data_IF_736328763616
#
_entry.id   IF_736328763616
#
_cell.length_a   1.000
_cell.length_b   1.000
_cell.length_c   1.000
_cell.angle_alpha   90.00
_cell.angle_beta   90.00
_cell.angle_gamma   90.00
#
_symmetry.space_group_name_H-M   'P 1'
#
loop_
_entity.id
_entity.type
_entity.pdbx_description
1 polymer ?
#
# COMPACT_ATOMS: atom_id res chain seq x y z
N UNK A 1 14.35 -29.23 -60.20
CA UNK A 1 14.84 -27.64 -60.22
C UNK A 1 14.10 -26.11 -59.70
N UNK A 2 13.52 -26.77 -58.85
CA UNK A 2 12.41 -26.01 -57.93
C UNK A 2 12.19 -26.17 -56.49
N UNK A 3 12.72 -27.08 -55.77
CA UNK A 3 11.70 -27.32 -54.03
C UNK A 3 12.75 -26.67 -53.01
N UNK A 4 13.88 -26.07 -53.55
CA UNK A 4 14.53 -25.21 -52.26
C UNK A 4 14.35 -24.00 -51.99
N UNK A 5 13.48 -23.06 -53.75
CA UNK A 5 14.09 -21.23 -53.17
C UNK A 5 12.50 -20.93 -52.57
N UNK A 6 11.52 -21.86 -52.13
CA UNK A 6 10.58 -21.78 -51.40
C UNK A 6 10.55 -21.80 -49.97
N UNK A 7 11.76 -22.78 -49.37
CA UNK A 7 11.92 -23.02 -48.23
C UNK A 7 12.66 -21.70 -47.18
N UNK A 8 13.67 -21.52 -48.34
CA UNK A 8 14.66 -20.34 -47.84
C UNK A 8 14.04 -19.24 -47.56
N UNK A 9 12.65 -18.48 -48.51
CA UNK A 9 11.88 -17.34 -48.09
C UNK A 9 10.88 -17.70 -46.75
N UNK A 10 10.44 -18.73 -47.06
CA UNK A 10 9.72 -19.18 -45.27
C UNK A 10 10.52 -19.10 -44.09
N UNK A 11 11.52 -19.55 -44.41
CA UNK A 11 12.55 -19.40 -42.68
C UNK A 11 13.29 -17.99 -42.51
N UNK A 12 12.76 -16.94 -43.96
CA UNK A 12 13.40 -15.27 -43.91
C UNK A 12 12.54 -14.94 -42.71
N UNK A 13 11.25 -15.18 -43.73
CA UNK A 13 9.84 -14.44 -42.90
C UNK A 13 9.60 -15.07 -41.58
N UNK A 14 9.58 -16.36 -41.47
CA UNK A 14 9.85 -15.90 -39.51
C UNK A 14 10.80 -16.07 -38.70
N UNK A 15 11.93 -15.99 -39.30
CA UNK A 15 12.76 -14.91 -38.89
C UNK A 15 12.87 -13.51 -38.82
N UNK A 16 11.96 -13.49 -39.88
CA UNK A 16 12.26 -11.40 -39.93
C UNK A 16 11.13 -11.43 -38.89
N UNK A 17 10.01 -11.91 -38.73
CA UNK A 17 8.90 -11.85 -38.13
C UNK A 17 9.13 -11.97 -36.55
N UNK A 18 9.75 -13.30 -35.94
CA UNK A 18 10.04 -13.65 -34.41
C UNK A 18 11.33 -12.88 -34.39
N UNK A 19 12.04 -12.04 -35.28
CA UNK A 19 12.73 -10.49 -35.11
C UNK A 19 12.02 -9.25 -34.93
N UNK A 20 11.47 -9.13 -35.33
CA UNK A 20 10.17 -8.15 -35.22
C UNK A 20 9.49 -8.44 -33.77
N UNK A 21 8.94 -9.21 -33.73
CA UNK A 21 7.72 -9.58 -32.58
C UNK A 21 8.95 -9.59 -31.34
N UNK A 22 10.48 -9.61 -31.52
CA UNK A 22 11.48 -10.11 -30.40
C UNK A 22 12.02 -8.50 -30.29
N UNK A 23 12.07 -7.26 -31.37
CA UNK A 23 12.10 -5.80 -31.13
C UNK A 23 10.56 -5.42 -30.78
N UNK A 24 9.51 -5.83 -30.71
CA UNK A 24 8.31 -4.85 -30.15
C UNK A 24 8.14 -5.61 -28.89
N UNK A 25 8.58 -6.41 -28.46
CA UNK A 25 8.74 -7.23 -26.58
C UNK A 25 9.82 -6.50 -26.12
N UNK A 26 8.83 -5.68 -25.14
CA UNK A 26 9.93 -5.41 -23.41
C UNK A 26 10.20 -3.87 -23.99
N UNK A 27 10.04 -2.81 -24.42
CA UNK A 27 9.33 -1.87 -24.05
C UNK A 27 8.39 -1.69 -22.99
N UNK A 28 8.53 -2.63 -21.69
CA UNK A 28 8.14 -1.66 -20.40
C UNK A 28 8.47 -0.72 -20.54
N UNK A 29 7.53 0.63 -20.91
CA UNK A 29 7.55 2.02 -20.14
C UNK A 29 7.90 1.71 -19.26
N UNK A 30 9.03 1.66 -18.20
CA UNK A 30 9.22 1.85 -16.78
C UNK A 30 8.62 3.62 -16.75
N UNK A 31 7.41 3.59 -15.89
CA UNK A 31 6.80 4.86 -15.51
C UNK A 31 7.81 5.54 -14.67
N UNK A 32 8.47 6.24 -14.84
CA UNK A 32 9.35 7.16 -13.94
C UNK A 32 9.01 7.20 -12.73
N UNK A 33 9.21 7.09 -11.94
CA UNK A 33 8.79 7.22 -9.97
C UNK A 33 9.75 8.86 -9.88
N UNK A 34 9.49 9.34 -9.31
CA UNK A 34 9.61 11.05 -8.61
C UNK A 34 10.00 11.30 -7.42
N UNK A 35 10.72 11.16 -6.59
CA UNK A 35 10.96 11.99 -5.37
C UNK A 35 9.94 13.20 -5.25
N UNK A 36 9.72 13.47 -3.88
CA UNK A 36 9.26 14.88 -3.40
C UNK A 36 9.77 16.06 -3.93
N UNK A 37 11.18 16.18 -3.54
CA UNK A 37 12.06 17.21 -3.69
C UNK A 37 12.19 17.47 -5.60
N UNK A 38 12.54 16.39 -6.17
CA UNK A 38 12.42 16.09 -7.84
C UNK A 38 11.25 17.33 -7.98
N UNK A 39 10.29 16.91 -7.69
CA UNK A 39 8.55 17.83 -7.76
C UNK A 39 8.65 19.26 -6.78
N UNK A 40 9.35 19.59 -6.43
CA UNK A 40 9.29 21.13 -5.37
C UNK A 40 8.01 20.53 -4.08
N UNK A 41 7.87 19.55 -3.64
CA UNK A 41 6.89 19.35 -3.01
C UNK A 41 7.81 19.18 -1.61
N UNK A 42 7.31 20.03 -0.45
CA UNK A 42 7.70 19.43 0.94
C UNK A 42 7.43 18.35 1.72
N UNK A 43 8.35 17.62 1.95
CA UNK A 43 7.96 16.15 2.99
C UNK A 43 8.13 16.95 4.08
N UNK A 44 7.13 16.48 5.17
CA UNK A 44 6.87 16.85 6.72
C UNK A 44 7.51 15.63 7.48
N UNK A 45 8.42 15.62 8.63
CA UNK A 45 8.45 14.52 9.62
C UNK A 45 7.26 14.35 10.77
N UNK A 46 7.30 13.75 11.04
CA UNK A 46 6.59 13.83 12.63
C UNK A 46 7.59 14.28 13.49
N UNK A 47 6.88 14.95 14.56
CA UNK A 47 7.61 15.51 15.58
C UNK A 47 8.19 14.30 16.45
N UNK A 48 7.51 13.10 16.49
CA UNK A 48 7.60 11.71 17.33
C UNK A 48 8.46 11.02 16.79
N UNK A 49 9.23 10.21 17.17
CA UNK A 49 10.03 8.87 17.12
C UNK A 49 9.53 7.93 18.74
N UNK A 50 8.26 6.80 18.35
CA UNK A 50 7.81 6.06 18.80
C UNK A 50 8.80 4.98 19.61
N UNK A 51 9.51 4.97 18.74
CA UNK A 51 10.26 3.68 19.03
C UNK A 51 11.87 3.77 19.41
N UNK A 52 12.24 4.63 19.20
CA UNK A 52 13.42 5.91 19.57
C UNK A 52 14.76 5.50 18.66
N UNK A 53 14.45 4.95 17.39
CA UNK A 53 15.86 4.35 16.43
C UNK A 53 16.14 5.50 15.76
N UNK A 54 15.26 7.05 16.04
CA UNK A 54 16.24 8.07 15.34
C UNK A 54 15.29 8.45 13.73
N UNK A 55 14.22 7.64 13.20
CA UNK A 55 13.73 8.21 12.14
C UNK A 55 12.37 8.45 12.73
N UNK A 56 11.35 9.57 12.11
CA UNK A 56 10.34 10.17 12.52
C UNK A 56 8.99 9.25 12.32
N UNK A 57 8.24 8.84 13.16
CA UNK A 57 7.06 8.19 12.85
C UNK A 57 6.51 7.66 11.51
N UNK A 58 6.58 9.03 10.51
CA UNK A 58 5.90 9.00 9.10
C UNK A 58 6.76 7.82 8.54
N UNK A 59 8.37 8.47 8.68
CA UNK A 59 8.83 7.41 7.66
C UNK A 59 9.07 6.15 8.30
N UNK A 60 9.18 5.90 9.51
CA UNK A 60 9.01 4.38 10.18
C UNK A 60 7.63 3.79 9.47
N UNK A 61 6.57 4.08 9.43
CA UNK A 61 5.31 3.72 9.01
C UNK A 61 5.69 3.19 7.62
N UNK A 62 5.59 4.25 6.65
CA UNK A 62 6.35 4.02 5.41
C UNK A 62 7.26 2.60 5.22
N UNK A 63 8.27 2.74 5.80
CA UNK A 63 9.38 1.89 5.87
C UNK A 63 8.67 0.54 6.19
N UNK A 64 8.12 0.28 7.69
CA UNK A 64 7.34 -0.63 8.27
C UNK A 64 6.55 -1.37 6.83
N UNK A 65 5.83 -0.76 5.79
CA UNK A 65 4.40 -0.46 4.80
C UNK A 65 5.51 -1.62 3.92
N UNK A 66 6.74 -0.83 3.32
CA UNK A 66 7.40 -1.43 2.67
C UNK A 66 8.54 -2.61 2.87
N UNK A 67 8.77 -2.79 3.83
CA UNK A 67 9.62 -4.32 4.31
C UNK A 67 8.83 -5.66 4.60
N UNK A 68 7.27 -4.95 4.92
CA UNK A 68 5.94 -6.38 4.74
C UNK A 68 6.11 -6.46 3.58
N UNK A 69 5.90 -5.70 2.36
CA UNK A 69 5.79 -5.93 0.98
C UNK A 69 6.72 -6.94 0.32
N UNK A 70 8.50 -6.61 0.93
CA UNK A 70 9.45 -7.13 0.48
C UNK A 70 9.75 -8.54 0.84
N UNK A 71 8.54 -9.00 2.02
CA UNK A 71 8.29 -10.02 2.26
C UNK A 71 7.89 -10.97 1.28
N UNK A 72 7.14 -11.13 0.39
CA UNK A 72 6.18 -11.28 -0.83
C UNK A 72 5.29 -12.24 -0.02
N UNK A 73 4.49 -11.54 1.03
CA UNK A 73 3.09 -12.52 1.24
C UNK A 73 1.98 -12.71 0.42
N UNK A 74 1.69 -13.83 0.02
CA UNK A 74 0.63 -14.49 -0.72
C UNK A 74 -1.25 -13.99 -0.29
N UNK A 75 -1.98 -13.57 -0.83
CA UNK A 75 -2.97 -12.96 -0.54
C UNK A 75 -3.94 -14.04 0.05
N UNK A 76 -4.19 -14.06 0.94
CA UNK A 76 -5.76 -15.09 1.41
C UNK A 76 -6.11 -14.26 2.80
N UNK A 77 -7.23 -14.23 2.69
CA UNK A 77 -8.38 -13.85 3.67
C UNK A 77 -8.50 -14.84 5.02
N UNK A 78 -7.80 -14.91 6.02
CA UNK A 78 -7.84 -16.07 7.37
C UNK A 78 -8.30 -15.81 8.13
N UNK A 79 -9.07 -16.22 9.17
CA UNK A 79 -9.11 -16.04 10.58
C UNK A 79 -8.07 -16.46 11.15
N UNK A 80 -7.27 -15.95 12.42
CA UNK A 80 -5.70 -16.29 12.69
C UNK A 80 -5.73 -16.10 14.12
N UNK A 81 -6.50 -17.01 15.28
CA UNK A 81 -6.30 -17.34 16.33
C UNK A 81 -5.07 -16.49 16.98
N UNK A 82 -5.37 -15.63 18.11
CA UNK A 82 -4.18 -14.66 18.60
C UNK A 82 -3.75 -13.80 17.31
N UNK A 83 -4.68 -13.66 16.34
CA UNK A 83 -4.48 -12.30 15.45
C UNK A 83 -3.36 -12.02 14.33
N UNK A 84 -2.58 -13.17 14.70
CA UNK A 84 -1.27 -12.73 13.95
C UNK A 84 -1.23 -14.15 12.51
N UNK A 85 -0.98 -13.37 11.27
CA UNK A 85 -0.67 -14.53 10.20
C UNK A 85 0.53 -14.73 10.12
N UNK A 86 1.37 -15.88 10.44
CA UNK A 86 2.78 -16.06 10.26
C UNK A 86 3.06 -17.16 9.22
N UNK A 87 2.12 -17.83 8.25
CA UNK A 87 2.30 -18.52 7.38
C UNK A 87 2.29 -17.95 6.26
N UNK A 88 2.64 -17.13 5.74
CA UNK A 88 3.13 -16.47 4.59
C UNK A 88 1.83 -15.79 3.72
N UNK A 89 0.96 -15.76 4.43
CA UNK A 89 -0.12 -15.27 3.95
C UNK A 89 -0.81 -14.05 4.26
N UNK A 90 -1.72 -12.66 3.80
CA UNK A 90 -1.71 -11.91 4.69
C UNK A 90 -2.89 -10.93 3.41
N UNK A 91 -3.05 -9.85 3.70
CA UNK A 91 -4.59 -9.03 3.47
C UNK A 91 -3.92 -7.54 3.33
N UNK A 92 -4.39 -6.65 2.98
CA UNK A 92 -4.45 -5.35 2.94
C UNK A 92 -4.12 -4.54 4.51
N UNK A 93 -4.89 -4.70 5.59
CA UNK A 93 -4.66 -4.29 6.85
C UNK A 93 -3.67 -5.08 7.41
N UNK A 94 -2.88 -6.57 6.91
CA UNK A 94 -1.31 -6.20 7.71
C UNK A 94 -0.42 -5.43 6.96
N UNK A 95 -0.51 -4.77 6.26
CA UNK A 95 0.19 -3.76 5.74
C UNK A 95 0.37 -3.03 6.60
N UNK A 96 -0.92 -1.75 7.45
CA UNK A 96 -0.78 -1.23 8.44
C UNK A 96 -0.88 -1.04 9.77
N UNK A 97 -1.02 -2.94 9.85
CA UNK A 97 -0.23 -3.52 11.38
C UNK A 97 1.28 -3.59 11.42
N UNK A 98 1.85 -4.02 10.05
CA UNK A 98 3.35 -4.07 9.91
C UNK A 98 4.03 -2.63 9.79
N UNK A 99 3.04 -1.76 9.72
CA UNK A 99 3.36 -0.13 9.12
C UNK A 99 3.80 0.44 10.72
N UNK A 100 2.64 0.11 11.58
CA UNK A 100 2.76 0.98 13.31
C UNK A 100 3.87 -0.13 13.72
N UNK A 101 3.58 -1.37 13.72
CA UNK A 101 4.54 -2.45 14.53
C UNK A 101 6.20 -1.41 14.29
N UNK A 102 6.40 -1.14 12.55
CA UNK A 102 7.92 -0.65 13.16
C UNK A 102 8.10 0.63 13.50
N UNK A 103 6.77 1.00 13.79
CA UNK A 103 7.06 2.79 14.41
C UNK A 103 6.58 2.69 15.91
N UNK A 104 6.22 1.46 16.14
CA UNK A 104 7.14 1.07 17.49
C UNK A 104 5.33 1.16 18.04
N UNK A 105 3.98 1.19 17.13
CA UNK A 105 2.71 1.29 17.94
C UNK A 105 2.06 -0.27 17.80
N UNK A 106 1.55 -0.39 19.07
CA UNK A 106 0.99 -2.22 19.14
C UNK A 106 -0.77 -1.76 18.61
N UNK A 107 -1.08 -1.23 17.04
CA UNK A 107 -1.72 -1.55 16.31
C UNK A 107 -3.15 -2.02 17.04
N UNK A 108 -2.82 -3.57 17.12
CA UNK A 108 -4.03 -4.13 17.64
C UNK A 108 -4.49 -3.55 19.30
N UNK A 109 -3.71 -3.45 20.58
CA UNK A 109 -3.99 -3.16 21.48
C UNK A 109 -4.69 -1.80 21.44
N UNK A 110 -4.10 -0.84 20.42
CA UNK A 110 -4.88 0.76 20.50
C UNK A 110 -6.49 0.77 20.28
N UNK A 111 -6.59 -0.41 18.97
CA UNK A 111 -7.94 -0.83 18.49
C UNK A 111 -8.56 -1.43 19.28
N UNK A 112 -8.42 -2.93 20.39
CA UNK A 112 -8.88 -2.98 21.42
C UNK A 112 -9.30 -2.28 22.46
N UNK A 113 -8.50 -0.85 22.74
CA UNK A 113 -8.41 -0.01 23.78
C UNK A 113 -9.47 1.03 23.40
N UNK A 114 -9.86 1.43 21.83
CA UNK A 114 -11.08 2.38 21.64
C UNK A 114 -12.74 1.42 21.26
N UNK A 115 -12.69 0.36 21.04
CA UNK A 115 -13.37 -0.35 20.56
C UNK A 115 -14.16 -0.41 22.18
N UNK A 116 -13.21 -1.10 22.90
CA UNK A 116 -13.63 -0.89 24.49
C UNK A 116 -14.46 -0.32 24.93
N UNK A 117 -13.89 1.56 24.58
CA UNK A 117 -14.39 2.73 25.34
C UNK A 117 -15.38 3.19 24.50
N UNK A 118 -15.48 2.59 23.52
CA UNK A 118 -16.58 3.52 22.41
C UNK A 118 -17.36 2.33 21.67
N UNK A 119 -17.81 1.48 22.22
CA UNK A 119 -18.30 -0.31 21.17
C UNK A 119 -19.49 0.48 20.22
N UNK A 120 -20.26 1.43 20.82
CA UNK A 120 -21.44 1.97 19.70
C UNK A 120 -20.98 2.71 18.55
N UNK A 121 -19.47 3.30 18.28
CA UNK A 121 -19.01 3.86 17.11
C UNK A 121 -18.27 2.75 16.13
N UNK A 122 -18.66 1.29 16.59
CA UNK A 122 -18.29 0.40 15.78
C UNK A 122 -19.06 -0.72 15.38
N UNK A 123 -20.01 -0.15 14.04
CA UNK A 123 -21.16 -1.49 13.39
C UNK A 123 -20.66 -2.78 13.60
N UNK A 124 -18.83 -2.88 13.46
CA UNK A 124 -18.73 -3.81 12.94
C UNK A 124 -18.26 -4.51 13.47
N UNK A 125 -18.03 -4.21 15.17
CA UNK A 125 -17.47 -4.42 16.40
C UNK A 125 -18.77 -4.70 17.40
N UNK A 126 -19.70 -4.95 16.96
CA UNK A 126 -21.06 -5.41 17.93
C UNK A 126 -20.43 -5.96 19.46
N UNK A 127 -19.59 -7.28 18.95
CA UNK A 127 -19.22 -8.13 19.71
C UNK A 127 -18.05 -7.88 19.24
N UNK A 128 -16.68 -7.25 20.32
CA UNK A 128 -15.73 -7.41 20.07
C UNK A 128 -14.86 -8.70 19.92
N UNK A 129 -13.69 -8.68 18.65
CA UNK A 129 -13.30 -10.25 18.88
C UNK A 129 -11.84 -9.39 18.72
N UNK A 130 -10.78 -9.54 19.37
CA UNK A 130 -9.54 -9.07 19.58
C UNK A 130 -8.55 -9.69 18.41
N UNK A 131 -8.88 -10.78 18.09
CA UNK A 131 -8.36 -11.85 16.86
C UNK A 131 -8.36 -10.87 15.64
N UNK A 132 -9.73 -10.12 14.84
CA UNK A 132 -9.44 -9.56 13.79
C UNK A 132 -10.38 -8.30 13.72
N UNK A 133 -10.17 -7.66 14.75
CA UNK A 133 -10.62 -6.50 14.82
C UNK A 133 -9.56 -5.12 14.34
N UNK A 134 -8.65 -5.48 14.71
CA UNK A 134 -7.28 -4.56 14.12
C UNK A 134 -7.29 -5.17 12.24
N UNK A 135 -7.78 -6.19 12.02
CA UNK A 135 -7.98 -6.46 10.05
C UNK A 135 -8.63 -6.82 9.82
N UNK A 136 -9.96 -5.66 10.07
CA UNK A 136 -11.04 -5.09 9.92
C UNK A 136 -11.05 -3.11 9.20
N UNK A 137 -10.91 -3.69 7.94
CA UNK A 137 -10.73 -2.09 7.17
C UNK A 137 -11.67 -1.16 7.63
N UNK A 138 -13.17 -1.70 7.79
CA UNK A 138 -14.29 -0.80 8.55
C UNK A 138 -13.82 -0.27 9.81
N UNK A 139 -13.27 -1.45 10.92
CA UNK A 139 -12.99 -0.83 11.97
C UNK A 139 -11.88 0.11 12.10
N UNK A 140 -10.49 -0.33 11.31
CA UNK A 140 -9.61 0.86 10.93
C UNK A 140 -9.97 2.08 10.61
N UNK A 141 -11.07 2.18 9.70
CA UNK A 141 -11.19 3.33 9.04
C UNK A 141 -11.99 4.04 10.73
N UNK A 142 -12.76 3.64 11.26
CA UNK A 142 -13.68 3.93 12.27
C UNK A 142 -12.64 4.74 13.59
N UNK A 143 -11.59 3.95 13.72
CA UNK A 143 -10.02 4.33 14.57
C UNK A 143 -9.75 5.43 14.32
N UNK A 144 -9.12 5.52 12.91
CA UNK A 144 -8.42 6.18 11.96
C UNK A 144 -8.90 7.44 12.17
N UNK A 145 -10.46 7.33 12.27
CA UNK A 145 -11.45 8.79 12.42
C UNK A 145 -11.49 9.76 13.31
N UNK A 146 -10.55 8.94 14.61
CA UNK A 146 -11.14 9.24 16.13
C UNK A 146 -9.89 9.29 16.72
N UNK A 147 -8.85 8.63 16.04
CA UNK A 147 -6.90 9.46 16.58
C UNK A 147 -6.30 9.82 15.69
N UNK A 148 -6.47 9.86 14.26
CA UNK A 148 -5.91 10.53 13.70
C UNK A 148 -6.18 11.86 13.28
N UNK A 149 -5.24 12.59 12.94
CA UNK A 149 -5.67 13.40 12.25
C UNK A 149 -6.24 13.63 10.54
N UNK A 150 -7.53 13.63 10.25
CA UNK A 150 -8.24 13.39 9.32
C UNK A 150 -8.10 14.73 8.00
N UNK A 151 -7.59 13.94 6.83
CA UNK A 151 -6.84 15.35 5.55
C UNK A 151 -8.19 15.27 4.76
N UNK A 152 -7.84 16.09 3.54
CA UNK A 152 -8.56 16.60 2.29
C UNK A 152 -8.06 15.12 1.66
N UNK A 153 -9.02 14.76 0.76
CA UNK A 153 -8.90 14.09 -0.16
C UNK A 153 -8.45 13.69 -2.10
N UNK A 154 -8.67 15.69 -1.86
CA UNK A 154 -8.23 16.10 -3.02
C UNK A 154 -7.17 15.78 -3.79
N UNK A 155 -6.98 15.19 -4.80
CA UNK A 155 -5.91 14.62 -5.24
C UNK A 155 -4.75 15.40 -6.26
N UNK A 156 -5.99 16.94 -6.55
CA UNK A 156 -5.26 17.92 -7.06
C UNK A 156 -4.35 18.71 -6.23
N UNK A 157 -4.57 18.69 -5.09
CA UNK A 157 -3.12 18.95 -3.94
C UNK A 157 -2.18 17.57 -3.66
N UNK A 158 -1.07 17.73 -4.27
CA UNK A 158 -0.08 16.70 -3.55
C UNK A 158 0.56 17.08 -2.64
N UNK A 159 0.49 18.14 -2.47
CA UNK A 159 1.32 18.83 -1.48
C UNK A 159 0.45 18.00 0.40
N UNK A 160 -0.53 17.84 0.07
CA UNK A 160 -1.19 17.32 1.44
C UNK A 160 -1.07 15.84 1.42
N UNK A 161 -0.47 15.01 1.11
CA UNK A 161 -0.12 13.42 0.89
C UNK A 161 1.35 13.34 1.27
N UNK A 162 1.56 12.72 2.16
CA UNK A 162 2.73 12.53 2.68
C UNK A 162 2.67 10.87 2.97
N UNK A 163 3.96 10.71 2.53
CA UNK A 163 5.00 9.35 3.24
C UNK A 163 4.41 9.05 4.43
N UNK A 164 3.80 7.62 4.70
CA UNK A 164 3.32 6.97 6.04
C UNK A 164 1.44 7.52 6.21
N UNK A 165 1.17 8.95 5.46
CA UNK A 165 -0.46 9.12 5.65
C UNK A 165 -1.30 7.35 4.84
N UNK A 166 -2.08 7.09 6.15
CA UNK A 166 -3.05 6.04 6.01
C UNK A 166 -4.13 6.68 5.11
N UNK A 167 -4.16 5.64 3.70
CA UNK A 167 -5.65 5.87 2.68
C UNK A 167 -6.33 4.83 3.33
N UNK A 168 -8.24 4.98 3.19
CA UNK A 168 -9.09 4.10 3.62
C UNK A 168 -9.56 4.12 1.58
N UNK A 169 -10.07 3.14 1.50
CA UNK A 169 -11.00 2.91 0.57
C UNK A 169 -12.35 1.85 0.54
N UNK A 170 -13.30 1.92 -0.16
CA UNK A 170 -14.29 1.27 0.22
C UNK A 170 -14.17 -0.01 0.69
N UNK A 171 -13.59 -1.15 0.52
CA UNK A 171 -13.14 -2.32 0.61
C UNK A 171 -11.60 -2.65 0.79
N UNK A 172 -10.63 -1.58 1.16
CA UNK A 172 -9.08 -1.71 1.18
C UNK A 172 -8.36 -0.60 1.77
N UNK A 173 -7.54 -0.97 2.02
CA UNK A 173 -6.21 0.62 2.77
C UNK A 173 -5.12 0.15 2.68
N UNK A 174 -4.12 1.29 2.33
CA UNK A 174 -2.94 1.44 2.07
C UNK A 174 -2.01 2.68 2.46
N UNK A 175 -0.47 2.58 2.75
CA UNK A 175 -0.36 3.57 3.59
C UNK A 175 0.77 4.09 2.04
N UNK A 176 0.83 5.79 2.14
CA UNK A 176 1.44 6.42 0.69
C UNK A 176 2.89 6.39 1.16
N UNK A 177 3.63 6.12 -0.21
CA UNK A 177 4.67 6.08 -0.59
C UNK A 177 5.71 7.59 -0.59
N UNK A 178 6.72 7.36 -0.39
CA UNK A 178 7.78 8.88 -0.87
C UNK A 178 7.97 8.86 -2.46
N UNK A 179 7.65 7.86 -3.11
CA UNK A 179 7.34 7.69 -4.64
C UNK A 179 6.39 8.20 -5.01
N UNK A 180 6.46 9.33 -5.84
CA UNK A 180 5.74 9.67 -6.90
C UNK A 180 5.53 9.49 -8.73
N UNK A 181 4.04 9.33 -8.80
CA UNK A 181 4.33 10.01 -10.12
C UNK A 181 4.39 11.18 -10.95
N UNK A 182 4.23 11.85 -12.46
CA UNK A 182 4.55 12.78 -12.47
C UNK A 182 3.49 14.37 -12.28
N UNK A 183 2.44 13.62 -11.73
CA UNK A 183 1.33 14.81 -10.90
C UNK A 183 1.77 15.20 -10.01
N UNK A 184 2.21 14.55 -8.82
CA UNK A 184 3.25 14.59 -7.34
C UNK A 184 2.53 13.66 -6.46
N UNK A 185 1.27 13.01 -7.54
CA UNK A 185 0.57 11.89 -6.35
C UNK A 185 1.37 10.86 -6.49
N UNK A 186 1.10 10.33 -4.82
CA UNK A 186 2.20 9.11 -4.24
C UNK A 186 1.39 7.45 -4.64
N UNK A 187 2.39 7.00 -4.56
CA UNK A 187 2.50 5.83 -5.15
C UNK A 187 1.74 5.25 -3.43
N UNK A 188 0.90 3.65 -3.34
CA UNK A 188 0.56 3.59 -2.70
C UNK A 188 1.49 1.76 -2.03
N UNK A 189 1.45 1.58 -0.68
CA UNK A 189 1.89 0.43 -0.50
C UNK A 189 0.50 -0.40 0.01
N UNK A 190 0.46 -1.55 -0.67
CA UNK A 190 -0.93 -2.19 -0.33
C UNK A 190 -0.78 -3.52 -0.64
N UNK A 191 -1.56 -4.31 0.12
CA UNK A 191 -1.89 -5.90 -0.49
C UNK A 191 -2.90 -6.38 -0.84
N UNK A 192 -3.36 -6.60 -2.13
CA UNK A 192 -4.75 -7.54 -2.30
C UNK A 192 -4.73 -8.81 -2.99
N UNK A 193 -5.70 -9.18 -4.00
CA UNK A 193 -5.20 -10.25 -4.71
C UNK A 193 -4.72 -10.32 -5.85
N UNK A 194 -3.88 -9.24 -5.94
CA UNK A 194 -2.52 -9.11 -7.35
C UNK A 194 -1.34 -9.37 -6.61
N UNK A 195 -1.51 -9.29 -5.10
CA UNK A 195 -0.41 -9.47 -4.94
C UNK A 195 0.28 -8.08 -3.77
N UNK A 196 1.19 -7.95 -2.33
CA UNK A 196 1.66 -6.95 -1.85
C UNK A 196 2.62 -6.48 -2.60
N UNK A 197 2.11 -5.46 -2.99
CA UNK A 197 2.79 -4.11 -4.16
C UNK A 197 3.21 -3.02 -3.34
N UNK A 198 4.00 -2.09 -4.54
CA UNK A 198 4.27 -0.72 -4.20
C UNK A 198 3.91 0.13 -5.56
N UNK A 199 2.32 0.53 -5.88
CA UNK A 199 2.05 0.70 -7.00
C UNK A 199 1.04 2.04 -7.13
N UNK A 200 1.28 2.93 -8.22
CA UNK A 200 0.18 3.90 -8.71
C UNK A 200 -0.78 3.87 -9.17
N UNK A 201 -1.65 3.34 -7.66
CA UNK A 201 -2.99 2.89 -7.60
C UNK A 201 -3.82 3.87 -7.09
N UNK A 202 -3.68 5.16 -6.14
CA UNK A 202 -4.13 6.01 -5.29
C UNK A 202 -5.51 6.62 -5.86
N UNK A 203 -5.11 6.93 -7.38
CA UNK A 203 -6.46 7.21 -7.99
C UNK A 203 -7.22 6.36 -8.67
N UNK A 204 -7.31 5.01 -8.20
CA UNK A 204 -7.79 3.74 -9.10
C UNK A 204 -8.99 3.50 -8.14
N UNK A 205 -9.33 3.83 -7.42
CA UNK A 205 -10.13 3.38 -6.38
C UNK A 205 -10.56 4.37 -5.93
N UNK A 206 -12.17 4.75 -5.54
CA UNK A 206 -12.32 5.59 -4.10
C UNK A 206 -12.37 5.69 -2.80
N UNK A 207 -11.77 6.70 -2.48
CA UNK A 207 -10.77 7.38 -1.63
C UNK A 207 -11.99 7.41 -0.46
N UNK A 208 -12.37 7.25 0.77
CA UNK A 208 -13.11 7.04 1.82
C UNK A 208 -12.67 7.76 3.24
N UNK A 209 -11.35 7.89 3.59
CA UNK A 209 -10.74 8.44 3.84
C UNK A 209 -9.20 8.97 3.95
N UNK A 210 -8.37 9.82 4.15
CA UNK A 210 -6.80 10.19 4.44
C UNK A 210 -6.57 10.17 5.83
N UNK A 211 -5.98 10.09 6.55
CA UNK A 211 -5.33 10.19 7.66
C UNK A 211 -3.84 10.14 7.61
N UNK A 212 -3.36 10.72 9.06
CA UNK A 212 -1.85 11.28 9.36
C UNK A 212 -1.85 10.71 10.49
N UNK A 213 -1.03 9.81 11.01
CA UNK A 213 -1.34 9.20 12.50
C UNK A 213 -0.32 10.26 13.70
N UNK A 214 -0.79 10.34 14.69
CA UNK A 214 -0.58 11.73 15.35
C UNK A 214 0.65 11.70 16.88
N UNK A 215 0.46 10.07 17.13
CA UNK A 215 0.70 9.53 18.22
C UNK A 215 -0.42 9.16 19.31
#
# INVERSE_FOLDING_TARGET
MRKHLFAGIFAGIILFAGLTYMLQGNTVSQVRMYTAEELDIAEIASPLDADGDGLDDYSDIMAGARAYIDTNPRYKSIYYEGGYPDDGFGVCTDVIWNAFQAAGYNLKSLVDMDIAQNTGAYPSAETPDSNIDFRRVANLKVFLERKALNLGTDLANPEEWQPGDIVVFSKHIAICSDRRNADGIPYIIHHDGMGAREADDLGRYTIKGHFRWQG
#
